data_IF_244030967750
#
_entry.id   IF_244030967750
#
_cell.length_a   1.000
_cell.length_b   1.000
_cell.length_c   1.000
_cell.angle_alpha   90.00
_cell.angle_beta   90.00
_cell.angle_gamma   90.00
#
_symmetry.space_group_name_H-M   'P 1'
#
loop_
_entity.id
_entity.type
_entity.pdbx_description
1 polymer ?
#
# COMPACT_ATOMS: atom_id res chain seq x y z
N UNK A 1 15.74 -24.42 33.44
CA UNK A 1 16.59 -23.61 33.06
C UNK A 1 15.82 -21.93 33.32
N UNK A 2 16.56 -21.33 33.57
CA UNK A 2 16.26 -19.75 32.68
C UNK A 2 16.75 -19.24 31.75
N UNK A 3 16.03 -19.15 30.62
CA UNK A 3 16.08 -18.91 29.38
C UNK A 3 16.21 -17.00 29.52
N UNK A 4 17.50 -16.55 29.50
CA UNK A 4 17.36 -15.16 29.47
C UNK A 4 17.15 -14.64 27.64
N UNK A 5 16.02 -13.70 27.19
CA UNK A 5 16.16 -13.08 25.91
C UNK A 5 16.22 -11.54 26.06
N UNK A 6 16.60 -11.08 25.41
CA UNK A 6 16.49 -9.15 25.44
C UNK A 6 16.11 -9.03 24.01
N UNK A 7 14.69 -7.97 25.19
CA UNK A 7 13.64 -7.66 23.76
C UNK A 7 14.11 -6.21 23.42
N UNK A 8 14.33 -5.59 22.44
CA UNK A 8 14.48 -4.31 22.46
C UNK A 8 13.08 -3.69 21.39
N UNK A 9 13.38 -2.08 21.69
CA UNK A 9 11.92 -1.68 21.64
C UNK A 9 12.11 -0.28 20.52
N UNK A 10 12.32 -0.15 19.06
CA UNK A 10 12.95 1.04 18.60
C UNK A 10 11.63 1.97 18.39
N UNK A 11 11.78 3.51 17.78
CA UNK A 11 10.94 4.32 17.43
C UNK A 11 9.92 4.32 18.48
N UNK A 12 8.26 4.67 17.73
CA UNK A 12 6.93 5.04 18.63
C UNK A 12 6.74 3.93 20.10
N UNK A 13 7.08 2.63 19.58
CA UNK A 13 7.02 1.59 20.40
C UNK A 13 8.23 1.88 21.85
N UNK A 14 9.41 2.43 21.36
CA UNK A 14 10.12 3.00 22.71
C UNK A 14 9.29 3.84 23.40
N UNK A 15 8.86 4.79 22.99
CA UNK A 15 8.07 6.20 23.70
C UNK A 15 6.99 5.47 24.53
N UNK A 16 5.97 4.61 23.76
CA UNK A 16 4.88 4.15 24.33
C UNK A 16 5.36 3.21 25.58
N UNK A 17 5.92 2.39 25.52
CA UNK A 17 6.30 1.46 26.91
C UNK A 17 7.30 2.32 27.43
N UNK A 18 7.97 3.65 27.53
CA UNK A 18 8.67 4.36 28.41
C UNK A 18 10.53 3.47 28.72
N UNK A 19 10.96 2.34 27.85
CA UNK A 19 11.87 1.56 28.18
C UNK A 19 12.39 0.96 26.68
N UNK A 20 13.71 1.09 26.32
CA UNK A 20 13.88 0.79 24.98
C UNK A 20 14.66 -0.77 25.52
N UNK A 21 14.67 -1.45 26.12
CA UNK A 21 14.92 -2.49 26.32
C UNK A 21 14.19 -3.29 27.63
N UNK A 22 14.09 -4.38 27.56
CA UNK A 22 13.27 -5.44 28.89
C UNK A 22 14.57 -6.67 28.79
N UNK A 23 14.71 -7.26 29.66
CA UNK A 23 15.12 -8.82 29.79
C UNK A 23 14.06 -9.61 30.20
N UNK A 24 13.88 -10.63 29.82
CA UNK A 24 12.83 -11.72 29.58
C UNK A 24 12.87 -12.29 30.05
N UNK A 25 13.11 -13.33 31.16
CA UNK A 25 13.09 -14.64 31.71
C UNK A 25 12.15 -15.37 31.76
N UNK A 26 12.40 -16.53 31.00
CA UNK A 26 11.48 -17.82 30.75
C UNK A 26 11.89 -18.88 31.31
N UNK A 27 10.76 -19.81 32.66
CA UNK A 27 11.05 -20.30 33.32
C UNK A 27 10.89 -22.06 32.69
N UNK A 28 11.35 -22.81 33.01
CA UNK A 28 11.33 -23.85 32.95
C UNK A 28 11.99 -25.08 31.97
N UNK A 29 11.32 -26.34 31.53
CA UNK A 29 12.22 -27.05 30.81
C UNK A 29 11.34 -27.61 29.50
N UNK A 30 10.09 -26.40 28.76
CA UNK A 30 9.60 -26.57 27.70
C UNK A 30 10.66 -25.73 26.80
N UNK A 31 10.53 -25.78 25.38
CA UNK A 31 10.88 -24.96 24.32
C UNK A 31 9.82 -23.60 24.27
N UNK A 32 10.54 -22.80 24.05
CA UNK A 32 9.60 -21.52 23.48
C UNK A 32 9.41 -21.41 22.30
N UNK A 33 8.69 -21.03 21.72
CA UNK A 33 8.34 -20.67 20.41
C UNK A 33 8.42 -18.70 20.36
N UNK A 34 9.09 -18.42 19.72
CA UNK A 34 8.19 -16.78 19.40
C UNK A 34 7.15 -16.42 19.47
N UNK A 35 6.07 -17.17 18.76
CA UNK A 35 4.62 -16.60 19.36
C UNK A 35 4.52 -16.77 20.99
N UNK A 36 5.52 -17.76 21.48
CA UNK A 36 5.27 -17.66 22.96
C UNK A 36 5.84 -16.66 23.87
N UNK A 37 6.28 -16.29 23.41
CA UNK A 37 7.20 -14.77 23.90
C UNK A 37 6.66 -13.53 23.08
N UNK A 38 5.78 -13.54 22.52
CA UNK A 38 4.64 -12.40 22.13
C UNK A 38 3.91 -12.27 22.83
N UNK A 39 3.10 -13.45 23.25
CA UNK A 39 2.09 -13.75 24.15
C UNK A 39 2.11 -13.32 26.00
N UNK A 40 3.59 -13.41 25.84
CA UNK A 40 4.44 -13.56 27.46
C UNK A 40 4.32 -11.42 27.51
N UNK A 41 5.16 -11.17 26.10
CA UNK A 41 5.23 -9.75 25.85
C UNK A 41 3.92 -8.84 26.51
N UNK A 42 2.92 -9.19 25.39
CA UNK A 42 1.50 -8.71 25.87
C UNK A 42 0.78 -8.63 27.29
N UNK A 43 1.05 -10.08 27.67
CA UNK A 43 0.32 -10.36 28.83
C UNK A 43 0.88 -9.14 30.23
N UNK A 44 2.41 -9.16 30.41
CA UNK A 44 3.52 -8.38 31.10
C UNK A 44 3.52 -6.44 30.61
N UNK A 45 3.45 -6.21 29.33
CA UNK A 45 3.83 -5.08 28.79
C UNK A 45 2.55 -5.01 27.78
N UNK A 46 1.05 -4.64 28.59
CA UNK A 46 0.21 -4.08 27.92
C UNK A 46 0.00 -3.02 26.61
N UNK A 47 0.96 -2.14 27.10
CA UNK A 47 1.17 -1.26 25.86
C UNK A 47 1.50 -1.58 25.03
N UNK A 48 2.40 -3.11 24.59
CA UNK A 48 2.87 -3.83 23.17
C UNK A 48 1.49 -4.05 22.45
N UNK A 49 0.16 -4.06 23.09
CA UNK A 49 -0.92 -4.07 22.47
C UNK A 49 -0.88 -3.28 20.94
N UNK A 50 -0.70 -2.14 20.43
CA UNK A 50 0.12 -1.51 19.37
C UNK A 50 0.99 -2.77 18.51
N UNK A 51 2.01 -3.26 18.63
CA UNK A 51 2.56 -4.53 18.12
C UNK A 51 2.08 -5.56 17.81
N UNK A 52 1.59 -5.99 19.30
CA UNK A 52 1.35 -7.67 19.23
C UNK A 52 -0.09 -7.78 19.18
N UNK A 53 -0.87 -8.70 18.80
CA UNK A 53 -2.25 -9.07 18.72
C UNK A 53 -2.81 -10.00 19.72
N UNK A 54 -3.76 -10.07 20.45
CA UNK A 54 -4.51 -11.37 21.42
C UNK A 54 -3.82 -12.77 20.83
N UNK A 55 -3.94 -12.85 20.08
CA UNK A 55 -3.46 -14.00 19.21
C UNK A 55 -1.77 -14.22 19.17
N UNK A 56 -1.36 -13.14 19.23
CA UNK A 56 0.50 -13.85 19.66
C UNK A 56 0.94 -12.91 17.91
N UNK A 57 -0.38 -12.83 17.35
CA UNK A 57 0.82 -12.23 15.71
C UNK A 57 0.83 -10.89 15.65
N UNK A 58 1.74 -10.27 15.14
CA UNK A 58 2.84 -9.17 14.88
C UNK A 58 1.45 -8.28 14.32
N UNK A 59 1.29 -7.40 14.57
CA UNK A 59 0.25 -6.14 13.43
C UNK A 59 1.50 -5.84 12.56
N UNK A 60 0.94 -5.45 11.28
CA UNK A 60 1.86 -5.18 9.92
C UNK A 60 2.27 -4.08 9.75
N UNK A 61 2.65 -2.99 11.00
CA UNK A 61 3.40 -1.90 11.17
C UNK A 61 4.37 -2.08 11.81
N UNK A 62 4.64 -3.36 12.18
CA UNK A 62 6.14 -3.07 12.48
C UNK A 62 6.67 -4.61 12.27
N UNK A 63 7.93 -4.69 12.28
CA UNK A 63 8.71 -5.47 12.03
C UNK A 63 9.33 -6.24 13.38
N UNK A 64 9.91 -7.49 13.67
CA UNK A 64 10.45 -8.44 14.51
C UNK A 64 11.65 -8.84 13.53
N UNK A 65 12.79 -8.60 14.64
CA UNK A 65 14.12 -9.14 14.34
C UNK A 65 14.55 -9.92 15.50
N UNK A 66 14.74 -11.49 15.13
CA UNK A 66 15.61 -12.60 15.89
C UNK A 66 17.42 -12.25 15.17
N UNK A 67 17.98 -11.75 16.32
CA UNK A 67 19.68 -11.67 16.28
C UNK A 67 19.90 -11.05 15.25
N UNK A 68 19.36 -9.54 14.56
CA UNK A 68 19.13 -8.85 13.47
C UNK A 68 18.91 -9.92 12.03
N UNK A 69 18.69 -11.03 12.22
CA UNK A 69 17.55 -11.29 10.85
C UNK A 69 16.18 -11.32 10.96
N UNK A 70 15.23 -11.19 9.87
CA UNK A 70 13.84 -10.98 10.16
C UNK A 70 13.52 -12.12 10.57
N UNK A 71 12.13 -12.49 11.38
CA UNK A 71 12.41 -13.44 11.98
C UNK A 71 10.67 -14.02 10.87
N UNK A 72 10.72 -14.25 9.94
CA UNK A 72 10.12 -14.61 8.95
C UNK A 72 10.83 -15.94 8.30
N UNK A 73 12.32 -15.41 8.29
CA UNK A 73 13.21 -15.92 7.25
C UNK A 73 13.84 -17.08 8.37
N UNK A 74 13.99 -16.95 9.78
CA UNK A 74 14.81 -17.54 10.67
C UNK A 74 13.26 -18.96 11.28
N UNK A 75 12.21 -18.71 11.05
CA UNK A 75 11.11 -19.64 11.21
C UNK A 75 10.22 -19.07 11.97
N UNK A 76 9.89 -18.21 11.92
CA UNK A 76 8.40 -17.40 11.80
C UNK A 76 8.70 -17.24 12.91
N UNK A 77 7.11 -17.43 13.45
CA UNK A 77 6.53 -17.38 14.95
C UNK A 77 6.84 -18.65 15.28
N UNK A 78 7.27 -20.03 14.61
CA UNK A 78 7.45 -21.27 15.01
C UNK A 78 8.95 -21.09 15.41
N UNK A 79 9.86 -20.09 15.47
CA UNK A 79 11.56 -20.07 15.28
C UNK A 79 11.55 -20.41 17.22
N UNK A 80 12.28 -21.03 17.63
CA UNK A 80 12.64 -21.69 19.26
C UNK A 80 13.20 -20.82 19.42
N UNK A 81 12.78 -20.10 20.30
CA UNK A 81 13.67 -18.64 21.24
C UNK A 81 14.44 -20.05 21.88
N UNK A 82 16.23 -19.44 21.97
CA UNK A 82 17.39 -19.55 23.02
C UNK A 82 17.51 -18.86 23.90
N UNK A 83 18.50 -19.42 24.73
CA UNK A 83 19.17 -17.90 25.92
C UNK A 83 19.97 -17.24 25.23
N UNK A 84 20.11 -15.89 25.27
CA UNK A 84 20.99 -14.54 24.95
C UNK A 84 20.18 -14.50 23.60
N UNK A 85 19.32 -14.88 22.77
CA UNK A 85 18.66 -13.86 21.84
C UNK A 85 18.37 -12.57 22.08
N UNK A 86 18.43 -11.92 21.13
CA UNK A 86 17.81 -10.52 20.79
C UNK A 86 17.14 -10.31 19.98
N UNK A 87 15.66 -9.76 20.16
CA UNK A 87 14.37 -9.83 19.93
C UNK A 87 14.13 -8.03 19.86
N UNK A 88 13.97 -7.73 18.54
CA UNK A 88 13.99 -6.20 17.88
C UNK A 88 12.64 -6.16 17.34
N UNK A 89 12.00 -4.68 17.68
CA UNK A 89 10.89 -4.10 17.81
C UNK A 89 11.37 -3.50 16.76
N UNK A 90 10.82 -3.27 15.35
CA UNK A 90 11.05 -2.01 14.86
C UNK A 90 9.84 -1.36 14.17
N UNK A 91 9.19 -0.49 14.55
CA UNK A 91 8.31 0.15 13.71
C UNK A 91 8.28 0.32 11.78
N UNK A 92 7.00 -0.01 11.21
CA UNK A 92 7.70 0.24 9.61
C UNK A 92 7.32 1.50 9.92
N UNK A 93 8.43 2.73 9.55
CA UNK A 93 8.07 4.40 10.12
C UNK A 93 7.87 4.71 8.64
N UNK A 94 6.61 4.99 7.93
CA UNK A 94 6.46 6.02 6.68
C UNK A 94 6.67 7.44 7.90
N UNK A 95 8.01 7.89 7.32
CA UNK A 95 8.72 9.25 7.38
C UNK A 95 7.95 10.42 8.27
N UNK A 96 7.71 11.27 9.22
CA UNK A 96 7.56 12.20 9.92
C UNK A 96 6.12 12.42 10.35
N UNK A 97 5.16 12.30 10.96
CA UNK A 97 5.07 13.17 11.52
C UNK A 97 4.22 12.52 13.05
N UNK A 98 4.03 13.72 14.36
CA UNK A 98 3.38 12.94 15.64
C UNK A 98 1.68 12.48 15.15
N UNK A 99 2.49 11.03 16.44
CA UNK A 99 1.35 10.00 16.59
C UNK A 99 0.09 11.00 17.13
N UNK A 100 -0.57 11.07 16.21
CA UNK A 100 -2.64 11.04 16.21
C UNK A 100 -2.74 9.21 16.38
N UNK A 101 -3.54 8.81 17.12
CA UNK A 101 -3.40 7.36 17.68
C UNK A 101 -3.69 6.84 16.01
N UNK A 102 -3.62 5.97 15.80
CA UNK A 102 -3.21 5.06 14.73
C UNK A 102 -5.26 4.67 14.01
N UNK A 103 -5.71 4.53 15.15
CA UNK A 103 -7.19 4.84 14.79
C UNK A 103 -7.61 5.86 14.31
N UNK A 104 -6.77 7.37 14.56
CA UNK A 104 -7.39 8.84 14.07
C UNK A 104 -7.15 8.58 13.05
N UNK A 105 -5.79 8.00 12.11
CA UNK A 105 -5.46 8.42 10.97
C UNK A 105 -6.08 7.25 10.25
N UNK A 106 -6.71 5.89 10.44
CA UNK A 106 -7.67 5.13 9.92
C UNK A 106 -8.71 5.91 9.63
N UNK A 107 -9.33 6.33 10.99
CA UNK A 107 -10.64 7.08 10.65
C UNK A 107 -10.76 8.09 9.81
N UNK A 108 -9.56 9.62 9.59
CA UNK A 108 -9.57 10.22 8.58
C UNK A 108 -9.22 9.58 7.26
N UNK A 109 -8.24 8.68 7.09
CA UNK A 109 -8.23 7.78 5.92
C UNK A 109 -9.67 7.61 5.53
N UNK A 110 -9.94 6.76 5.98
CA UNK A 110 -11.63 6.25 5.85
C UNK A 110 -12.42 7.72 5.25
N UNK A 111 -12.54 8.43 5.94
CA UNK A 111 -13.28 9.71 6.20
C UNK A 111 -12.96 10.56 4.73
N UNK A 112 -11.55 10.75 4.49
CA UNK A 112 -11.33 11.20 3.39
C UNK A 112 -11.68 10.40 2.00
N UNK A 113 -11.28 9.01 1.79
CA UNK A 113 -11.58 8.28 0.59
C UNK A 113 -12.99 8.04 0.72
N UNK A 114 -14.08 8.11 1.77
CA UNK A 114 -15.11 8.08 2.02
C UNK A 114 -16.30 9.75 1.05
N UNK A 115 -15.43 10.21 0.54
CA UNK A 115 -15.43 11.72 -0.22
C UNK A 115 -15.12 11.46 -1.87
N UNK A 116 -14.46 10.08 -1.61
CA UNK A 116 -14.12 9.93 -3.42
C UNK A 116 -14.58 9.03 -4.11
N UNK A 117 -15.30 9.56 -4.99
CA UNK A 117 -16.23 8.59 -6.13
C UNK A 117 -15.39 8.19 -7.18
N UNK A 118 -15.77 6.95 -7.41
CA UNK A 118 -14.92 6.14 -8.72
C UNK A 118 -15.56 5.56 -9.70
N UNK A 119 -15.38 6.39 -10.52
CA UNK A 119 -15.80 5.31 -12.16
C UNK A 119 -14.98 4.65 -12.45
N UNK A 120 -15.53 3.09 -13.58
CA UNK A 120 -14.67 3.01 -14.35
C UNK A 120 -15.44 2.16 -15.25
N UNK A 121 -14.90 2.72 -16.35
CA UNK A 121 -15.61 2.31 -18.11
C UNK A 121 -14.71 1.26 -18.70
N UNK A 122 -14.87 0.61 -19.21
CA UNK A 122 -14.14 -0.56 -19.88
C UNK A 122 -14.47 0.43 -21.70
N UNK A 123 -13.40 0.58 -22.43
CA UNK A 123 -13.49 1.14 -23.63
C UNK A 123 -12.74 0.59 -24.77
N UNK A 124 -12.93 0.09 -25.80
CA UNK A 124 -12.26 0.17 -26.98
C UNK A 124 -10.68 0.96 -27.38
N UNK A 125 -9.79 0.17 -27.54
CA UNK A 125 -8.34 0.72 -28.16
C UNK A 125 -8.82 1.95 -28.59
N UNK A 126 -10.00 1.90 -30.33
CA UNK A 126 -10.42 2.67 -30.47
C UNK A 126 -11.05 4.19 -30.14
N UNK A 127 -11.71 4.01 -28.96
CA UNK A 127 -12.08 5.29 -28.21
C UNK A 127 -10.88 5.71 -27.35
N UNK A 128 -10.15 5.18 -26.34
CA UNK A 128 -8.73 5.31 -26.04
C UNK A 128 -8.25 6.38 -26.90
N UNK A 129 -7.41 5.86 -28.40
CA UNK A 129 -7.12 6.72 -28.71
C UNK A 129 -7.75 8.36 -28.62
N UNK A 130 -9.05 8.44 -29.05
CA UNK A 130 -9.49 9.69 -29.08
C UNK A 130 -9.81 10.20 -27.58
N UNK A 131 -9.76 9.68 -26.52
CA UNK A 131 -10.28 10.46 -25.30
C UNK A 131 -8.60 10.61 -25.00
N UNK A 132 -7.67 9.84 -25.44
CA UNK A 132 -6.50 10.47 -24.51
C UNK A 132 -5.79 11.63 -25.63
N UNK A 133 -6.37 11.86 -26.55
CA UNK A 133 -5.87 13.13 -27.38
C UNK A 133 -6.73 14.58 -26.68
N UNK A 134 -8.41 13.81 -26.49
CA UNK A 134 -9.04 15.05 -25.61
C UNK A 134 -8.50 15.14 -24.03
N UNK A 135 -7.98 14.25 -23.67
CA UNK A 135 -8.17 14.39 -22.22
C UNK A 135 -8.16 15.76 -21.42
N UNK A 136 -7.27 16.81 -21.94
CA UNK A 136 -7.46 17.85 -21.39
C UNK A 136 -8.45 18.29 -20.73
N UNK A 137 -9.70 17.89 -21.85
CA UNK A 137 -11.30 18.59 -22.64
C UNK A 137 -11.89 17.85 -21.34
N UNK A 138 -11.60 16.72 -20.86
CA UNK A 138 -12.60 15.56 -19.95
C UNK A 138 -12.22 16.06 -18.64
N UNK A 139 -11.70 16.73 -18.43
CA UNK A 139 -11.30 17.01 -17.09
C UNK A 139 -12.15 18.08 -16.31
N UNK A 140 -12.96 17.89 -15.72
CA UNK A 140 -13.85 18.59 -14.65
C UNK A 140 -13.35 18.71 -13.39
N UNK A 141 -13.61 19.98 -12.34
CA UNK A 141 -12.95 20.55 -11.28
C UNK A 141 -13.22 19.74 -10.46
N UNK A 142 -12.47 19.46 -9.27
CA UNK A 142 -12.46 18.64 -8.35
C UNK A 142 -12.28 17.16 -8.67
N UNK A 143 -12.17 16.62 -10.15
CA UNK A 143 -12.32 15.15 -11.16
C UNK A 143 -10.64 15.09 -11.33
N UNK A 144 -10.21 13.64 -11.48
CA UNK A 144 -9.72 13.12 -12.47
C UNK A 144 -10.11 12.31 -13.34
N UNK A 145 -9.66 12.49 -14.36
CA UNK A 145 -10.30 11.74 -15.48
C UNK A 145 -9.40 11.36 -16.21
N UNK A 146 -8.93 10.05 -16.24
CA UNK A 146 -7.23 9.51 -16.80
C UNK A 146 -8.47 8.07 -18.01
N UNK A 147 -7.15 7.74 -18.85
CA UNK A 147 -6.93 6.73 -20.04
C UNK A 147 -6.61 5.42 -19.20
N UNK A 148 -6.44 4.40 -18.92
CA UNK A 148 -4.97 4.17 -18.56
C UNK A 148 -5.56 2.00 -19.55
N UNK A 149 -4.07 1.09 -19.84
CA UNK A 149 -4.59 -0.20 -20.42
C UNK A 149 -5.20 -0.37 -19.31
N UNK A 150 -6.16 -1.23 -19.77
CA UNK A 150 -6.83 -2.27 -18.45
C UNK A 150 -5.57 -3.15 -17.82
N UNK A 151 -4.76 -3.86 -18.35
CA UNK A 151 -3.80 -4.88 -18.08
C UNK A 151 -2.74 -4.12 -16.78
N UNK A 152 -2.94 -2.83 -16.62
CA UNK A 152 -2.09 -2.14 -15.75
C UNK A 152 -2.52 -1.76 -14.54
N UNK A 153 -4.41 -1.98 -14.26
CA UNK A 153 -4.89 -2.00 -13.07
C UNK A 153 -5.51 -3.08 -12.70
N UNK A 154 -4.80 -3.61 -11.61
CA UNK A 154 -5.09 -4.68 -10.69
C UNK A 154 -6.78 -4.37 -10.34
N UNK A 155 -6.63 -3.47 -9.47
CA UNK A 155 -7.60 -3.29 -8.21
C UNK A 155 -8.28 -1.50 -8.16
N UNK A 156 -9.64 -1.49 -7.81
CA UNK A 156 -9.84 -0.35 -7.38
C UNK A 156 -9.05 0.15 -6.46
N UNK A 157 -8.61 -0.52 -5.25
CA UNK A 157 -7.65 0.30 -4.47
C UNK A 157 -6.40 0.54 -4.81
N UNK A 158 -6.29 0.34 -5.81
CA UNK A 158 -4.78 0.73 -7.02
C UNK A 158 -5.36 2.49 -7.49
N UNK A 159 -6.34 2.05 -7.98
CA UNK A 159 -6.87 3.68 -8.48
C UNK A 159 -7.42 4.62 -7.01
N UNK A 160 -8.00 4.53 -6.26
CA UNK A 160 -8.12 4.91 -5.25
C UNK A 160 -7.13 5.80 -4.19
N UNK A 161 -6.23 4.95 -3.76
CA UNK A 161 -5.23 5.35 -3.74
C UNK A 161 -3.97 6.43 -4.20
N UNK A 162 -4.10 5.58 -5.63
CA UNK A 162 -2.95 7.10 -6.57
C UNK A 162 -3.50 8.78 -6.66
N UNK A 163 -4.97 8.35 -6.79
CA UNK A 163 -6.36 9.58 -6.26
C UNK A 163 -6.11 10.37 -5.12
N UNK A 164 -6.24 9.33 -3.86
CA UNK A 164 -6.36 10.19 -2.78
C UNK A 164 -4.50 10.82 -2.49
N UNK A 165 -3.49 10.08 -2.94
CA UNK A 165 -2.17 10.65 -2.60
C UNK A 165 -2.15 12.25 -3.99
N UNK A 166 -2.76 11.83 -4.53
CA UNK A 166 -2.79 13.39 -5.93
C UNK A 166 -4.02 14.36 -5.30
N UNK A 167 -5.31 14.06 -4.85
CA UNK A 167 -5.67 15.40 -3.94
C UNK A 167 -4.90 15.71 -2.73
N UNK A 168 -4.32 15.41 -2.26
CA UNK A 168 -3.42 15.33 -0.98
C UNK A 168 -2.36 16.52 -1.30
N UNK A 169 -1.75 15.92 -2.48
CA UNK A 169 -0.79 16.62 -3.03
C UNK A 169 -0.78 18.22 -3.22
N UNK A 170 -1.80 17.94 -3.78
CA UNK A 170 -2.41 19.29 -4.42
C UNK A 170 -3.12 20.30 -2.69
N UNK A 171 -3.34 19.88 -2.08
CA UNK A 171 -3.98 20.54 -0.93
C UNK A 171 -2.62 21.32 -0.25
N UNK A 172 -1.62 20.11 -0.01
CA UNK A 172 -0.26 20.55 0.79
C UNK A 172 0.32 21.35 -0.09
N UNK A 173 0.09 21.17 -1.67
CA UNK A 173 0.90 21.90 -2.27
C UNK A 173 2.63 21.92 -2.89
N UNK A 174 2.17 20.09 -2.55
CA UNK A 174 3.44 19.25 -2.63
C UNK A 174 3.16 18.34 -4.05
N UNK A 175 2.50 19.29 -5.45
CA UNK A 175 2.48 18.14 -6.27
C UNK A 175 3.74 18.76 -7.30
N UNK A 176 3.87 17.64 -8.05
CA UNK A 176 4.94 17.72 -9.22
C UNK A 176 4.45 18.18 -10.20
N UNK A 177 3.57 17.72 -10.95
CA UNK A 177 2.96 18.12 -11.82
C UNK A 177 1.66 19.46 -11.58
N UNK A 178 1.07 20.60 -12.17
CA UNK A 178 0.39 21.35 -12.13
C UNK A 178 -0.78 20.86 -12.99
N UNK A 179 -0.97 19.46 -13.39
CA UNK A 179 -1.96 18.91 -14.07
C UNK A 179 -2.86 17.69 -13.24
N UNK A 180 -3.63 17.64 -12.30
CA UNK A 180 -4.42 16.25 -11.49
C UNK A 180 -4.21 15.18 -12.35
N UNK A 181 -4.35 15.17 -13.11
CA UNK A 181 -4.44 13.39 -13.90
C UNK A 181 -3.05 13.47 -14.40
N UNK A 182 -2.18 14.57 -14.66
CA UNK A 182 -0.25 13.58 -14.80
C UNK A 182 -0.43 13.43 -13.21
N UNK A 183 -0.34 14.15 -12.44
CA UNK A 183 0.14 13.82 -11.11
C UNK A 183 -0.55 12.52 -10.30
N UNK A 184 -2.05 12.38 -10.77
CA UNK A 184 -2.37 10.66 -10.59
C UNK A 184 -1.62 10.03 -11.00
N UNK A 185 -1.04 9.76 -12.45
CA UNK A 185 0.06 8.84 -13.94
C UNK A 185 1.06 8.72 -12.35
N UNK A 186 1.73 10.02 -12.14
CA UNK A 186 3.07 10.40 -11.44
C UNK A 186 2.83 9.41 -9.91
N UNK A 187 2.12 9.68 -9.54
CA UNK A 187 1.41 8.69 -8.27
C UNK A 187 1.20 7.03 -8.39
N UNK A 188 0.30 6.84 -9.35
CA UNK A 188 -0.22 5.67 -9.50
C UNK A 188 1.23 4.20 -9.96
N UNK A 189 2.01 5.39 -11.33
CA UNK A 189 3.34 4.65 -11.20
C UNK A 189 4.55 4.57 -10.58
N UNK A 190 4.32 5.35 -9.50
CA UNK A 190 5.33 6.06 -8.15
C UNK A 190 6.57 6.36 -9.03
N UNK A 191 6.62 6.94 -9.62
CA UNK A 191 7.70 7.63 -10.94
C UNK A 191 7.00 9.23 -10.62
N UNK A 192 8.53 10.32 -10.74
CA UNK A 192 8.61 11.64 -10.94
C UNK A 192 8.47 12.52 -12.04
N UNK A 193 8.73 11.31 -13.25
CA UNK A 193 9.32 11.86 -14.38
C UNK A 193 8.24 11.30 -15.68
N UNK A 194 7.04 12.33 -16.20
CA UNK A 194 6.31 11.99 -17.00
C UNK A 194 6.51 11.35 -17.74
N UNK A 195 7.51 11.61 -18.52
CA UNK A 195 7.97 10.83 -19.76
C UNK A 195 8.47 9.58 -19.53
N UNK A 196 8.76 8.72 -18.48
CA UNK A 196 9.01 7.36 -18.59
C UNK A 196 7.65 6.84 -18.24
N UNK A 197 6.90 7.55 -17.73
CA UNK A 197 5.26 7.05 -18.03
C UNK A 197 4.87 6.67 -19.03
N UNK A 198 4.97 7.88 -19.49
CA UNK A 198 4.60 8.00 -21.37
C UNK A 198 5.43 6.67 -21.88
N UNK A 199 6.70 6.36 -21.55
CA UNK A 199 7.26 5.25 -22.26
C UNK A 199 6.72 3.92 -21.60
N UNK A 200 6.43 3.72 -20.35
CA UNK A 200 5.83 2.42 -19.86
C UNK A 200 4.07 2.46 -20.97
N UNK A 201 3.47 3.74 -21.12
CA UNK A 201 2.20 3.48 -21.46
C UNK A 201 1.84 3.25 -23.15
N UNK A 202 3.02 3.31 -23.75
CA UNK A 202 3.24 3.34 -25.22
C UNK A 202 3.73 1.99 -25.45
N UNK A 203 4.58 1.51 -24.31
CA UNK A 203 5.11 0.05 -24.81
C UNK A 203 3.93 -1.39 -23.76
N UNK A 204 3.40 -0.93 -23.39
CA UNK A 204 2.31 -1.53 -23.16
C UNK A 204 1.19 -2.02 -23.96
N UNK A 205 0.98 -3.32 -24.79
CA UNK A 205 -0.04 -3.98 -25.25
C UNK A 205 -1.49 -3.86 -24.65
N UNK A 206 -2.35 -3.60 -25.08
CA UNK A 206 -3.56 -3.64 -24.47
C UNK A 206 -5.06 -3.63 -25.29
N UNK A 207 -5.97 -4.88 -24.94
CA UNK A 207 -6.79 -4.74 -26.63
C UNK A 207 -7.80 -4.08 -25.84
N UNK A 208 -7.82 -3.92 -24.45
CA UNK A 208 -8.68 -3.25 -23.73
C UNK A 208 -8.33 -1.59 -22.74
N UNK A 209 -9.44 -1.00 -22.85
CA UNK A 209 -8.46 0.21 -21.93
C UNK A 209 -9.64 0.98 -20.97
N UNK A 210 -9.21 1.31 -19.54
CA UNK A 210 -10.30 1.94 -18.74
C UNK A 210 -9.79 3.40 -18.77
N UNK A 211 -11.32 3.89 -19.20
CA UNK A 211 -11.84 5.27 -18.44
C UNK A 211 -11.62 5.89 -16.90
N UNK A 212 -11.20 6.01 -16.79
CA UNK A 212 -11.06 6.29 -14.93
C UNK A 212 -11.56 7.37 -14.69
N UNK A 213 -12.36 7.53 -13.98
CA UNK A 213 -12.87 9.22 -12.79
C UNK A 213 -12.98 8.83 -11.52
N UNK A 214 -12.68 10.21 -11.10
CA UNK A 214 -12.43 9.76 -9.88
C UNK A 214 -12.53 11.70 -9.12
N UNK A 215 -13.53 11.65 -8.41
CA UNK A 215 -14.02 13.22 -8.14
C UNK A 215 -13.74 12.81 -6.61
N UNK A 216 -13.29 14.26 -5.91
CA UNK A 216 -13.09 14.46 -4.46
C UNK A 216 -14.73 15.01 -4.75
N UNK A 217 -15.17 14.54 -3.64
CA UNK A 217 -16.95 15.20 -2.97
C UNK A 217 -17.78 14.41 -3.92
N UNK A 218 -18.90 13.55 -3.38
CA UNK A 218 -19.63 13.10 -3.73
C UNK A 218 -20.74 13.85 -4.79
N UNK A 219 -21.16 13.70 -5.70
CA UNK A 219 -22.35 14.38 -6.58
C UNK A 219 -21.42 15.58 -7.62
N UNK A 220 -20.17 15.42 -7.58
CA UNK A 220 -19.04 16.22 -8.21
C UNK A 220 -19.74 15.26 -9.92
N UNK A 221 -19.31 14.21 -9.98
CA UNK A 221 -19.26 13.67 -11.43
C UNK A 221 -19.70 14.17 -12.74
N UNK A 222 -20.98 14.82 -12.40
CA UNK A 222 -22.04 15.37 -13.67
C UNK A 222 -21.99 14.48 -14.92
N UNK A 223 -22.56 14.34 -15.61
CA UNK A 223 -22.46 13.07 -16.91
C UNK A 223 -21.40 12.53 -17.05
N UNK A 224 -20.96 10.96 -17.09
CA UNK A 224 -19.59 10.55 -17.82
C UNK A 224 -19.41 11.05 -19.25
N UNK A 225 -18.49 11.41 -19.93
CA UNK A 225 -18.78 11.61 -21.56
C UNK A 225 -19.09 10.44 -22.15
N UNK A 226 -20.01 10.77 -23.15
CA UNK A 226 -20.51 9.69 -23.95
C UNK A 226 -19.52 8.81 -24.93
N UNK A 227 -19.77 7.33 -23.85
CA UNK A 227 -18.85 6.80 -24.44
C UNK A 227 -19.03 5.19 -24.81
N UNK A 228 -19.28 4.88 -26.06
CA UNK A 228 -19.09 3.24 -26.57
C UNK A 228 -18.17 2.44 -25.36
N UNK A 229 -19.11 2.47 -24.11
CA UNK A 229 -17.79 1.57 -22.85
C UNK A 229 -19.13 0.81 -21.85
N UNK A 230 -18.78 -0.10 -21.95
CA UNK A 230 -19.20 -0.86 -20.61
C UNK A 230 -18.77 -0.25 -19.29
N UNK A 231 -19.62 -0.01 -18.14
CA UNK A 231 -19.48 0.36 -16.87
C UNK A 231 -18.92 -0.81 -16.45
N UNK A 232 -17.46 -1.13 -15.59
CA UNK A 232 -16.92 -1.84 -14.91
C UNK A 232 -17.01 -1.93 -13.29
N UNK A 233 -17.89 -2.55 -12.82
CA UNK A 233 -17.81 -2.40 -11.21
C UNK A 233 -16.40 -2.87 -10.50
N UNK A 234 -15.63 -1.50 -10.23
CA UNK A 234 -14.42 -1.79 -9.47
C UNK A 234 -13.73 -2.93 -9.08
N UNK A 235 -14.40 -3.37 -7.90
CA UNK A 235 -14.43 -4.65 -7.59
C UNK A 235 -14.42 -5.96 -8.36
N UNK A 236 -14.95 -5.94 -9.68
CA UNK A 236 -14.33 -7.29 -10.59
C UNK A 236 -12.72 -6.54 -11.12
N UNK A 237 -11.99 -5.80 -11.44
CA UNK A 237 -11.23 -5.93 -12.07
C UNK A 237 -9.62 -6.54 -11.46
N UNK A 238 -9.97 -6.89 -10.56
CA UNK A 238 -9.40 -8.66 -9.86
C UNK A 238 -9.52 -9.54 -10.45
N UNK A 239 -10.54 -9.50 -10.37
CA UNK A 239 -11.18 -11.30 -11.01
C UNK A 239 -10.47 -11.06 -13.02
N UNK A 240 -10.61 -10.43 -13.90
CA UNK A 240 -10.24 -9.71 -14.73
C UNK A 240 -8.81 -10.03 -15.18
N UNK A 241 -8.24 -9.88 -14.42
CA UNK A 241 -6.49 -9.86 -14.42
C UNK A 241 -6.17 -10.83 -15.29
N UNK A 242 -5.52 -10.74 -16.44
CA UNK A 242 -5.37 -12.30 -16.74
C UNK A 242 -3.39 -12.04 -17.18
N UNK A 243 -3.31 -13.33 -15.78
CA UNK A 243 -1.96 -13.83 -15.93
C UNK A 243 -0.69 -13.76 -16.96
N UNK A 244 -1.21 -14.33 -18.70
CA UNK A 244 -0.13 -13.87 -19.49
C UNK A 244 0.80 -12.43 -19.47
N UNK A 245 0.12 -11.57 -19.45
CA UNK A 245 0.70 -10.47 -19.43
C UNK A 245 1.01 -9.93 -17.95
N UNK A 246 1.85 -10.54 -17.12
CA UNK A 246 2.07 -10.18 -15.77
C UNK A 246 3.33 -9.47 -15.96
N UNK A 247 4.09 -9.78 -17.00
CA UNK A 247 5.17 -8.97 -17.37
C UNK A 247 5.11 -7.32 -17.71
N UNK A 248 4.04 -6.90 -18.37
CA UNK A 248 3.83 -5.37 -18.70
C UNK A 248 3.08 -4.50 -17.10
N UNK A 249 2.99 -5.46 -16.11
CA UNK A 249 3.25 -4.85 -14.95
C UNK A 249 4.09 -4.76 -14.14
N UNK A 250 4.78 -6.37 -14.06
CA UNK A 250 6.03 -5.76 -13.27
C UNK A 250 7.04 -4.83 -14.16
N UNK A 251 7.16 -4.29 -15.20
CA UNK A 251 8.21 -3.50 -16.03
C UNK A 251 6.94 -2.17 -15.68
N UNK A 252 6.18 -2.05 -15.59
CA UNK A 252 5.26 -0.66 -15.26
C UNK A 252 5.45 -0.10 -14.02
N UNK A 253 5.83 -0.92 -13.23
CA UNK A 253 5.91 -0.41 -11.59
C UNK A 253 6.88 -1.24 -11.04
N UNK A 254 7.94 -1.38 -11.62
CA UNK A 254 9.53 -1.74 -11.42
C UNK A 254 9.67 -2.18 -10.32
N UNK A 255 8.81 -4.15 -11.02
CA UNK A 255 8.63 -5.25 -10.18
C UNK A 255 10.25 -6.17 -10.09
N UNK A 256 11.48 -5.80 -10.87
CA UNK A 256 12.35 -6.62 -11.18
C UNK A 256 13.02 -7.51 -10.26
N UNK A 257 12.60 -9.08 -10.67
CA UNK A 257 13.54 -10.02 -9.36
C UNK A 257 12.25 -9.99 -8.70
N UNK A 258 10.85 -9.91 -8.82
CA UNK A 258 10.14 -10.87 -8.54
C UNK A 258 9.46 -12.11 -9.05
N UNK A 259 9.59 -12.95 -9.57
CA UNK A 259 9.30 -13.67 -10.35
C UNK A 259 8.95 -14.40 -10.26
N UNK A 260 7.18 -15.02 -10.36
CA UNK A 260 6.48 -16.14 -9.31
C UNK A 260 5.74 -15.67 -8.63
N UNK A 261 5.21 -14.49 -8.54
CA UNK A 261 4.19 -13.66 -7.36
C UNK A 261 2.45 -14.17 -8.00
N UNK A 262 2.30 -14.65 -6.81
CA UNK A 262 0.59 -14.67 -7.14
C UNK A 262 0.27 -13.14 -7.08
N UNK A 263 -1.28 -13.21 -7.63
CA UNK A 263 -1.88 -11.58 -8.06
C UNK A 263 -2.10 -11.19 -6.95
N UNK A 264 -2.20 -11.45 -5.48
CA UNK A 264 -2.32 -11.18 -4.53
C UNK A 264 -0.83 -10.14 -3.70
N UNK A 265 -0.17 -11.42 -3.92
CA UNK A 265 1.32 -10.40 -3.59
C UNK A 265 1.77 -9.40 -4.53
N UNK A 266 1.08 -9.34 -6.08
CA UNK A 266 1.65 -8.37 -6.75
C UNK A 266 0.99 -7.13 -6.24
N UNK A 267 -0.44 -7.41 -6.02
CA UNK A 267 -0.83 -6.22 -5.95
C UNK A 267 -0.86 -5.56 -4.36
N UNK A 268 -0.37 -6.37 -3.35
CA UNK A 268 0.29 -5.34 -2.11
C UNK A 268 1.83 -4.90 -2.82
N UNK A 269 2.22 -5.49 -3.44
CA UNK A 269 3.61 -4.67 -4.27
C UNK A 269 3.13 -3.34 -4.10
N UNK A 270 2.17 -3.50 -5.49
CA UNK A 270 2.19 -2.20 -5.94
C UNK A 270 1.09 -1.74 -5.34
N UNK A 271 0.30 -1.56 -4.35
CA UNK A 271 -0.40 -0.48 -3.24
C UNK A 271 0.70 0.19 -2.34
N UNK A 272 1.84 -0.79 -2.27
CA UNK A 272 3.20 -0.62 -0.89
C UNK A 272 3.76 0.60 -2.17
N UNK A 273 4.18 0.60 -3.35
CA UNK A 273 4.86 1.43 -3.89
C UNK A 273 4.17 2.54 -4.05
N UNK A 274 2.94 2.62 -4.44
CA UNK A 274 1.74 4.00 -4.45
C UNK A 274 2.08 4.13 -3.19
N UNK A 275 1.92 3.86 -2.08
CA UNK A 275 2.02 4.61 -0.25
C UNK A 275 3.52 5.03 -0.30
N UNK A 276 4.67 4.59 -0.41
CA UNK A 276 5.83 5.05 -0.62
C UNK A 276 6.22 6.28 -1.22
N UNK A 277 5.43 6.27 -2.23
CA UNK A 277 5.88 7.87 -3.19
C UNK A 277 5.56 9.03 -2.16
N UNK A 278 5.26 8.80 -1.34
CA UNK A 278 4.38 10.15 -0.18
C UNK A 278 5.97 10.31 0.68
N UNK A 279 6.78 9.56 0.54
CA UNK A 279 7.51 9.59 1.50
C UNK A 279 9.00 10.23 0.91
N UNK A 280 9.21 9.96 -0.45
CA UNK A 280 10.47 10.50 -1.00
C UNK A 280 10.01 12.04 -1.45
#
# INVERSE_FOLDING_TARGET
MILKVIVEFLGVLRRELGVDRVEVYLEGSKTYRLRDLLLYLLSNYPKISSAVSSDGSLNTSYLIFVNDADFMIVGGYDYEVRDGDRITFIPISHGGSEVVGVEGVWRKLCEDLSKIELEVFEISSNDALTLIRDIDKLQVNGCITQVLPSVLVLSDKQLLLASFLTFKAFEEGRNVSRKPYIEFLLRLFSNRQINDIITILKNVSSSSYLLVRVCKDVGNMGKPPIINGSEVSPSQLLQRFNTERIDDLIKAYGLEGNVGLDIDRMHSLILTKISLFQII
#
